data_IF_059830993263
#
_entry.id   IF_059830993263
#
_cell.length_a   1.000
_cell.length_b   1.000
_cell.length_c   1.000
_cell.angle_alpha   90.00
_cell.angle_beta   90.00
_cell.angle_gamma   90.00
#
_symmetry.space_group_name_H-M   'P 1'
#
loop_
_entity.id
_entity.type
_entity.pdbx_description
1 polymer ?
#
# COMPACT_ATOMS: atom_id res chain seq x y z
N UNK A 1 6.52 -10.62 -10.58
CA UNK A 1 6.43 -9.40 -10.37
C UNK A 1 7.75 -8.61 -10.87
N UNK A 2 7.62 -7.29 -11.83
CA UNK A 2 8.96 -6.68 -12.00
C UNK A 2 9.24 -5.31 -10.96
N UNK A 3 10.66 -5.30 -11.42
CA UNK A 3 10.88 -3.61 -10.75
C UNK A 3 10.80 -2.78 -11.36
N UNK A 4 9.82 -1.88 -11.01
CA UNK A 4 9.60 -0.75 -12.31
C UNK A 4 10.46 -0.40 -12.54
N UNK A 5 11.84 0.34 -12.02
CA UNK A 5 12.80 0.81 -12.79
C UNK A 5 12.95 0.07 -14.08
N UNK A 6 12.91 -0.98 -14.19
CA UNK A 6 13.58 -1.92 -15.25
C UNK A 6 12.64 -1.95 -16.17
N UNK A 7 11.24 -1.23 -16.36
CA UNK A 7 10.54 -1.84 -17.28
C UNK A 7 10.68 -0.67 -17.96
N UNK A 8 9.97 -1.13 -19.43
CA UNK A 8 10.70 -0.87 -20.79
C UNK A 8 9.35 0.70 -20.35
N UNK A 9 9.43 1.61 -21.52
CA UNK A 9 8.58 2.63 -22.13
C UNK A 9 7.23 2.33 -22.13
N UNK A 10 7.09 1.12 -22.80
CA UNK A 10 5.81 0.61 -23.62
C UNK A 10 5.13 -0.23 -22.48
N UNK A 11 6.15 -1.10 -21.14
CA UNK A 11 5.38 -1.25 -20.06
C UNK A 11 4.76 -0.84 -18.87
N UNK A 12 5.52 0.54 -18.93
CA UNK A 12 4.74 1.71 -18.38
C UNK A 12 4.00 2.07 -18.47
N UNK A 13 3.51 2.52 -20.04
CA UNK A 13 2.11 2.66 -20.46
C UNK A 13 1.02 1.98 -20.47
N UNK A 14 1.28 0.49 -21.27
CA UNK A 14 0.23 -0.58 -20.54
C UNK A 14 0.31 -1.19 -19.15
N UNK A 15 0.83 -0.58 -18.16
CA UNK A 15 0.52 -0.52 -16.69
C UNK A 15 -0.49 0.68 -16.43
N UNK A 16 -0.12 1.74 -16.77
CA UNK A 16 -0.92 3.34 -16.88
C UNK A 16 -2.96 3.09 -17.58
N UNK A 17 -2.18 2.18 -18.23
CA UNK A 17 -3.81 2.33 -19.39
C UNK A 17 -4.80 1.27 -18.58
N UNK A 18 -4.03 0.17 -18.30
CA UNK A 18 -5.07 -0.85 -17.39
C UNK A 18 -5.23 -0.19 -16.06
N UNK A 19 -4.73 0.87 -15.43
CA UNK A 19 -4.85 1.43 -14.15
C UNK A 19 -6.38 2.64 -14.43
N UNK A 20 -5.84 3.03 -15.41
CA UNK A 20 -7.27 3.83 -16.19
C UNK A 20 -8.19 3.33 -16.49
N UNK A 21 -8.20 2.07 -17.25
CA UNK A 21 -9.14 1.06 -17.74
C UNK A 21 -10.12 0.73 -16.10
N UNK A 22 -9.34 0.43 -14.76
CA UNK A 22 -10.13 0.13 -13.86
C UNK A 22 -10.95 1.17 -13.21
N UNK A 23 -10.29 2.63 -13.75
CA UNK A 23 -11.42 3.79 -13.14
C UNK A 23 -12.44 4.03 -14.09
N UNK A 24 -12.30 3.11 -15.38
CA UNK A 24 -13.94 3.45 -16.38
C UNK A 24 -14.70 2.01 -16.71
N UNK A 25 -14.35 1.32 -15.96
CA UNK A 25 -15.04 -0.01 -15.41
C UNK A 25 -16.08 0.09 -14.47
N UNK A 26 -17.50 -0.24 -14.82
CA UNK A 26 -18.40 -0.14 -13.93
C UNK A 26 -18.15 -1.21 -12.62
N UNK A 27 -18.48 -0.46 -11.61
CA UNK A 27 -18.03 -0.92 -10.27
C UNK A 27 -18.98 -2.69 -9.82
N UNK A 28 -18.77 -3.35 -9.09
CA UNK A 28 -19.05 -4.39 -8.62
C UNK A 28 -19.89 -4.23 -7.21
N UNK A 29 -19.41 -3.54 -6.56
CA UNK A 29 -20.35 -3.22 -5.15
C UNK A 29 -21.68 -2.94 -5.32
N UNK A 30 -22.35 -3.02 -4.56
CA UNK A 30 -24.25 -2.35 -4.80
C UNK A 30 -23.58 -0.36 -4.22
N UNK A 31 -24.37 -0.01 -5.14
CA UNK A 31 -23.90 1.33 -4.64
C UNK A 31 -25.05 2.07 -3.21
N UNK A 32 -26.18 1.32 -2.99
CA UNK A 32 -26.52 1.57 -2.19
C UNK A 32 -26.21 1.23 -0.71
N UNK A 33 -24.94 0.14 -0.71
CA UNK A 33 -24.14 0.08 0.32
C UNK A 33 -22.95 0.72 0.44
N UNK A 34 -22.61 0.87 -0.65
CA UNK A 34 -20.92 1.83 -1.32
C UNK A 34 -21.73 3.11 -1.82
N UNK A 35 -21.84 3.60 -1.35
CA UNK A 35 -22.52 5.12 -2.20
C UNK A 35 -21.06 6.08 -2.83
N UNK A 36 -20.05 6.22 -2.32
CA UNK A 36 -18.79 6.18 -2.97
C UNK A 36 -18.45 5.87 -3.74
N UNK A 37 -18.54 4.11 -4.05
CA UNK A 37 -17.80 3.38 -4.99
C UNK A 37 -18.31 4.19 -6.55
N UNK A 38 -17.56 4.34 -7.50
CA UNK A 38 -18.02 4.42 -9.05
C UNK A 38 -17.46 3.44 -9.59
N UNK A 39 -16.01 3.14 -9.66
CA UNK A 39 -15.56 2.02 -10.79
C UNK A 39 -14.72 1.47 -10.29
N UNK A 40 -14.55 0.36 -10.77
CA UNK A 40 -13.22 -1.33 -10.38
C UNK A 40 -12.18 -0.78 -9.25
N UNK A 41 -11.94 0.23 -9.39
CA UNK A 41 -10.52 0.52 -8.20
C UNK A 41 -11.31 1.46 -7.19
N UNK A 42 -12.52 1.93 -7.41
CA UNK A 42 -13.54 2.13 -5.86
C UNK A 42 -13.31 0.77 -5.59
N UNK A 43 -13.94 -0.38 -5.72
CA UNK A 43 -14.40 -1.46 -5.09
C UNK A 43 -12.96 -2.16 -4.42
N UNK A 44 -11.95 -2.04 -4.74
CA UNK A 44 -10.56 -2.42 -4.33
C UNK A 44 -10.59 -1.22 -2.83
N UNK A 45 -10.55 -0.17 -2.76
CA UNK A 45 -10.59 1.17 -1.83
C UNK A 45 -11.66 0.46 -0.86
N UNK A 46 -12.72 0.19 -1.53
CA UNK A 46 -13.81 0.43 -0.18
C UNK A 46 -13.79 -1.18 0.34
N UNK A 47 -13.10 -2.08 -0.07
CA UNK A 47 -12.86 -3.49 0.25
C UNK A 47 -12.15 -3.85 1.58
N UNK A 48 -11.05 -2.69 1.12
CA UNK A 48 -9.90 -2.28 1.58
C UNK A 48 -10.27 -1.66 3.43
N UNK A 49 -10.98 -0.32 2.89
CA UNK A 49 -11.65 0.60 4.48
C UNK A 49 -12.62 -0.88 5.11
N UNK A 50 -13.62 -1.69 4.49
CA UNK A 50 -14.20 -2.65 5.08
C UNK A 50 -13.55 -3.67 6.11
N UNK A 51 -12.17 -3.69 5.50
CA UNK A 51 -11.21 -4.70 6.22
C UNK A 51 -10.06 -3.94 6.96
N UNK A 52 -9.77 -2.56 6.91
CA UNK A 52 -8.66 -2.32 7.77
C UNK A 52 -8.08 -2.53 9.40
N UNK A 53 -10.10 -2.62 9.93
CA UNK A 53 -9.64 -3.17 11.59
C UNK A 53 -9.15 -4.60 11.56
N UNK A 54 -8.99 -5.51 10.77
CA UNK A 54 -8.45 -7.02 10.83
C UNK A 54 -7.72 -7.20 9.60
N UNK A 55 -6.81 -6.18 8.66
CA UNK A 55 -5.59 -6.58 7.88
C UNK A 55 -4.47 -5.76 8.40
N UNK A 56 -4.39 -4.97 9.37
CA UNK A 56 -2.96 -4.09 9.61
C UNK A 56 -2.98 -4.71 11.13
N UNK A 57 -1.44 -4.40 11.42
CA UNK A 57 -0.90 -4.75 12.67
C UNK A 57 -1.58 -6.39 13.14
N UNK A 58 -1.47 -6.82 12.09
CA UNK A 58 -1.98 -8.79 12.98
C UNK A 58 -1.50 -9.25 12.01
N UNK A 59 -1.56 -10.74 12.48
CA UNK A 59 -1.31 -12.02 12.28
C UNK A 59 -1.41 -12.46 10.79
N UNK A 60 -2.51 -11.85 9.99
CA UNK A 60 -2.98 -11.89 8.25
C UNK A 60 -2.37 -10.71 7.91
N UNK A 61 -1.51 -9.70 8.17
CA UNK A 61 -1.12 -8.29 7.25
C UNK A 61 -0.66 -8.88 5.77
N UNK A 62 0.55 -9.07 5.95
CA UNK A 62 1.53 -9.83 4.96
C UNK A 62 0.19 -10.92 3.80
N UNK A 63 -0.23 -11.77 4.38
CA UNK A 63 -0.91 -12.99 3.44
C UNK A 63 -1.93 -12.24 2.80
N UNK A 64 -3.18 -11.29 3.49
CA UNK A 64 -4.06 -10.66 2.97
C UNK A 64 -3.20 -9.68 1.96
N UNK A 65 -2.71 -8.74 2.16
CA UNK A 65 -1.93 -7.93 1.41
C UNK A 65 -1.93 -9.15 0.19
N UNK A 66 -0.80 -9.74 0.41
CA UNK A 66 -0.30 -10.43 -1.03
C UNK A 66 -1.46 -11.05 -1.90
N UNK A 67 -2.64 -11.32 -1.52
CA UNK A 67 -3.97 -12.10 -2.41
C UNK A 67 -4.67 -10.62 -2.75
N UNK A 68 -4.52 -9.55 -1.79
CA UNK A 68 -4.89 -8.16 -2.30
C UNK A 68 -4.15 -7.48 -3.87
N UNK A 69 -3.43 -7.90 -3.77
CA UNK A 69 -2.15 -7.33 -4.62
C UNK A 69 -2.51 -8.59 -6.24
N UNK A 70 -2.18 -9.86 -5.68
CA UNK A 70 -2.53 -10.49 -6.47
C UNK A 70 -3.76 -10.51 -7.66
N UNK A 71 -5.47 -10.43 -6.70
CA UNK A 71 -6.84 -9.93 -7.11
C UNK A 71 -6.84 -8.73 -8.05
N UNK A 72 -5.64 -7.77 -7.94
CA UNK A 72 -5.14 -6.59 -8.30
C UNK A 72 -4.54 -7.23 -9.81
N UNK A 73 -3.57 -7.39 -9.83
CA UNK A 73 -2.78 -8.11 -10.92
C UNK A 73 -3.97 -8.85 -11.71
N UNK A 74 -4.67 -9.40 -11.56
CA UNK A 74 -5.83 -10.51 -12.15
C UNK A 74 -6.67 -9.59 -12.98
N UNK A 75 -7.44 -8.26 -11.60
CA UNK A 75 -8.63 -7.76 -12.97
C UNK A 75 -7.89 -6.77 -13.37
N UNK A 76 -6.35 -6.27 -13.69
CA UNK A 76 -5.94 -5.66 -14.88
C UNK A 76 -5.85 -6.88 -16.09
N UNK A 77 -5.19 -7.77 -15.67
CA UNK A 77 -5.27 -9.14 -17.37
C UNK A 77 -6.45 -8.92 -17.57
N UNK A 78 -7.42 -9.96 -16.43
CA UNK A 78 -8.51 -10.17 -17.24
C UNK A 78 -9.93 -8.74 -17.65
N UNK A 79 -9.62 -8.32 -16.89
CA UNK A 79 -10.26 -7.16 -17.48
C UNK A 79 -10.18 -5.63 -18.02
N UNK A 80 -9.24 -5.82 -18.06
CA UNK A 80 -8.90 -4.65 -18.52
C UNK A 80 -7.58 -4.92 -19.55
N UNK A 81 -6.70 -6.20 -20.06
CA UNK A 81 -6.59 -6.28 -21.15
C UNK A 81 -4.71 -6.10 -20.57
N UNK A 82 -4.07 -5.95 -19.38
CA UNK A 82 -3.05 -5.79 -19.09
C UNK A 82 -2.34 -6.99 -19.69
N UNK A 83 -0.94 -7.10 -20.24
CA UNK A 83 -0.42 -8.01 -20.65
C UNK A 83 0.67 -8.44 -19.62
N UNK A 84 1.26 -6.81 -18.95
CA UNK A 84 1.84 -7.22 -18.17
C UNK A 84 1.92 -8.03 -16.78
N UNK A 85 2.84 -8.01 -15.78
CA UNK A 85 2.69 -8.42 -14.34
C UNK A 85 2.56 -7.19 -13.04
N UNK A 86 2.20 -7.45 -11.96
CA UNK A 86 1.81 -6.38 -11.26
C UNK A 86 3.63 -5.94 -10.59
N UNK A 87 3.92 -4.43 -11.25
CA UNK A 87 5.10 -3.76 -10.85
C UNK A 87 5.10 -3.61 -8.95
N UNK A 88 6.98 -3.50 -8.57
CA UNK A 88 6.68 -3.58 -7.49
C UNK A 88 7.56 -2.09 -7.27
N UNK A 89 7.37 -1.44 -6.43
CA UNK A 89 7.96 -0.07 -6.37
C UNK A 89 9.23 -0.26 -5.19
N UNK A 90 10.39 -0.73 -5.71
CA UNK A 90 11.52 -0.76 -4.86
C UNK A 90 11.89 0.90 -4.17
N UNK A 91 11.27 1.25 -2.71
CA UNK A 91 11.70 2.50 -2.56
C UNK A 91 13.29 2.61 -1.97
N UNK A 92 14.20 1.99 -1.54
CA UNK A 92 15.84 2.26 -1.79
C UNK A 92 16.30 2.91 -2.81
N UNK A 93 15.60 2.89 -4.24
CA UNK A 93 15.62 3.49 -5.34
C UNK A 93 15.54 5.07 -5.68
N UNK A 94 14.35 5.50 -5.18
CA UNK A 94 13.87 6.68 -5.01
C UNK A 94 13.85 7.32 -3.41
N UNK A 95 14.84 6.46 -2.52
CA UNK A 95 15.34 7.14 -1.29
C UNK A 95 16.14 8.23 -1.41
N UNK A 96 16.73 9.07 -1.96
CA UNK A 96 17.60 9.80 -1.86
C UNK A 96 16.96 11.06 -2.82
N UNK A 97 16.31 11.02 -3.43
CA UNK A 97 15.17 12.05 -4.75
C UNK A 97 14.11 11.34 -5.36
N UNK A 98 12.92 11.48 -4.28
CA UNK A 98 11.77 10.86 -4.63
C UNK A 98 10.80 11.19 -5.84
N UNK A 99 10.96 12.62 -6.17
CA UNK A 99 10.15 13.47 -7.14
C UNK A 99 10.97 13.07 -8.37
N UNK A 100 12.57 12.91 -8.30
CA UNK A 100 13.19 12.81 -9.58
C UNK A 100 13.08 10.99 -10.05
N UNK A 101 12.25 10.41 -8.74
CA UNK A 101 11.88 8.79 -9.45
C UNK A 101 11.50 8.92 -10.91
N UNK A 102 11.59 7.61 -11.74
CA UNK A 102 10.78 7.77 -12.77
C UNK A 102 9.02 6.90 -12.13
N UNK A 103 8.84 6.92 -11.24
CA UNK A 103 7.36 6.78 -10.86
C UNK A 103 6.61 8.28 -10.58
N UNK A 104 7.34 9.03 -9.87
CA UNK A 104 7.20 10.33 -9.82
C UNK A 104 7.47 11.64 -10.19
N UNK A 105 7.99 11.73 -11.58
CA UNK A 105 9.23 12.43 -12.41
C UNK A 105 7.67 13.54 -13.05
N UNK A 106 6.22 12.95 -13.10
CA UNK A 106 5.35 13.62 -13.52
C UNK A 106 5.62 13.38 -15.20
N UNK A 107 6.08 12.32 -15.74
CA UNK A 107 6.53 12.16 -17.26
C UNK A 107 4.86 11.35 -17.56
N UNK A 108 5.12 11.18 -18.95
CA UNK A 108 4.07 10.33 -19.71
C UNK A 108 3.73 9.53 -18.83
N UNK A 109 5.22 8.44 -18.38
CA UNK A 109 5.45 6.79 -18.01
C UNK A 109 5.38 6.72 -16.02
N UNK A 110 5.15 8.38 -15.65
CA UNK A 110 5.31 7.97 -14.25
C UNK A 110 3.37 7.65 -14.04
N UNK A 111 3.30 7.92 -12.44
CA UNK A 111 2.05 7.43 -11.89
C UNK A 111 1.71 8.83 -11.30
N UNK A 112 2.04 10.30 -12.26
CA UNK A 112 2.09 11.58 -11.98
C UNK A 112 3.32 12.22 -11.29
N UNK A 113 3.43 13.17 -10.82
CA UNK A 113 3.99 13.86 -10.01
C UNK A 113 3.65 13.99 -8.76
N UNK A 114 4.52 15.21 -8.15
CA UNK A 114 3.95 15.93 -6.99
C UNK A 114 2.16 16.87 -7.39
N UNK A 115 2.14 17.04 -5.78
CA UNK A 115 0.64 18.12 -5.77
C UNK A 115 1.32 19.44 -5.96
N UNK A 116 0.57 20.31 -6.64
CA UNK A 116 0.69 21.32 -6.17
C UNK A 116 0.89 22.32 -5.13
N UNK A 117 1.88 23.12 -4.99
CA UNK A 117 2.00 23.70 -3.45
C UNK A 117 1.15 24.53 -2.94
N UNK A 118 0.50 24.44 -1.77
CA UNK A 118 -0.17 24.92 -1.32
C UNK A 118 0.32 26.66 -0.77
N UNK A 119 -0.78 27.16 -0.77
CA UNK A 119 -0.33 28.81 -0.48
C UNK A 119 0.47 29.47 0.86
N UNK A 120 0.08 28.30 1.61
CA UNK A 120 0.98 28.38 3.21
C UNK A 120 1.81 26.83 3.69
N UNK A 121 2.29 26.67 2.37
CA UNK A 121 3.01 25.07 3.15
C UNK A 121 3.76 25.48 4.43
N UNK A 122 3.86 24.63 4.97
CA UNK A 122 4.84 24.54 6.46
C UNK A 122 5.73 24.30 6.30
N UNK A 123 6.91 24.35 6.33
CA UNK A 123 8.17 23.78 6.26
C UNK A 123 8.64 22.63 7.42
N UNK A 124 7.89 22.35 8.31
CA UNK A 124 8.12 21.29 8.81
C UNK A 124 6.86 20.22 8.81
N UNK A 125 6.89 19.11 9.39
CA UNK A 125 5.73 18.50 9.47
C UNK A 125 5.74 17.28 10.44
N UNK A 126 4.87 17.45 11.86
CA UNK A 126 5.02 16.53 12.77
C UNK A 126 4.38 15.08 12.24
N UNK A 127 5.53 14.25 13.09
CA UNK A 127 5.05 12.95 12.96
C UNK A 127 4.07 12.64 14.11
N UNK A 128 3.17 12.95 14.20
CA UNK A 128 2.37 12.07 15.73
C UNK A 128 2.24 10.56 16.10
N UNK A 129 2.15 10.01 17.48
CA UNK A 129 1.93 11.04 18.17
C UNK A 129 3.06 11.11 19.16
N UNK A 130 4.45 11.02 18.27
CA UNK A 130 5.68 11.37 18.59
C UNK A 130 5.45 13.27 19.12
N UNK A 131 7.14 13.56 19.14
CA UNK A 131 7.78 14.67 19.47
C UNK A 131 9.26 14.55 18.65
N UNK A 132 8.84 14.12 17.47
CA UNK A 132 9.72 14.07 16.20
C UNK A 132 9.12 15.29 14.75
N UNK A 133 9.70 16.02 14.53
CA UNK A 133 9.28 17.13 13.27
C UNK A 133 10.39 16.80 12.14
N UNK A 134 10.34 16.67 11.19
CA UNK A 134 10.48 16.45 9.99
C UNK A 134 10.74 17.71 8.78
N UNK A 135 11.54 17.58 7.74
CA UNK A 135 10.91 18.56 6.67
C UNK A 135 9.77 18.23 6.14
N UNK A 136 9.12 19.26 5.58
CA UNK A 136 8.02 19.03 4.87
C UNK A 136 8.26 18.60 3.37
N UNK A 137 7.56 17.86 2.66
CA UNK A 137 7.59 18.26 1.22
C UNK A 137 7.56 19.30 0.15
N UNK A 138 7.28 19.28 -1.17
CA UNK A 138 7.32 20.49 -1.88
C UNK A 138 5.78 20.59 -2.06
N UNK A 139 4.78 19.81 -2.27
CA UNK A 139 3.91 19.36 -2.57
C UNK A 139 2.57 19.53 -1.66
N UNK A 140 1.16 18.96 -1.73
CA UNK A 140 0.28 19.23 -0.70
C UNK A 140 -0.81 19.31 -1.44
N UNK A 141 -1.13 20.10 -2.51
CA UNK A 141 -2.33 20.36 -2.86
C UNK A 141 -2.65 19.03 -4.24
N UNK A 142 -3.51 19.16 -5.05
CA UNK A 142 -3.67 18.35 -6.47
C UNK A 142 -2.46 17.92 -7.21
N UNK A 143 -2.37 17.03 -7.96
CA UNK A 143 -1.54 16.55 -8.53
C UNK A 143 -2.07 17.08 -10.18
N UNK A 144 -1.43 17.98 -10.78
CA UNK A 144 -1.76 18.31 -12.01
C UNK A 144 -1.15 18.31 -13.43
N UNK A 145 -0.34 17.09 -13.25
CA UNK A 145 0.59 16.65 -14.64
C UNK A 145 0.94 15.33 -14.43
N UNK A 146 1.09 14.57 -15.58
CA UNK A 146 1.19 13.21 -15.39
C UNK A 146 0.04 12.59 -15.77
N UNK A 147 -0.01 11.18 -16.23
CA UNK A 147 -1.70 10.91 -16.30
C UNK A 147 -2.27 10.55 -15.83
N UNK A 148 -2.20 10.82 -14.58
CA UNK A 148 -2.88 10.96 -13.56
C UNK A 148 -3.79 12.09 -12.94
N UNK A 149 -3.26 12.95 -13.69
CA UNK A 149 -3.67 14.72 -13.76
C UNK A 149 -5.34 14.50 -13.57
N UNK A 150 -5.45 15.03 -12.92
CA UNK A 150 -7.03 15.67 -12.69
C UNK A 150 -7.89 14.06 -11.77
N UNK A 151 -7.22 13.25 -11.68
CA UNK A 151 -7.98 11.66 -11.18
C UNK A 151 -8.39 12.55 -9.98
N UNK A 152 -10.13 11.87 -10.24
CA UNK A 152 -10.91 12.17 -8.79
C UNK A 152 -10.98 10.74 -7.79
N UNK A 153 -10.92 11.25 -6.53
CA UNK A 153 -10.98 10.26 -5.71
C UNK A 153 -12.45 10.37 -4.87
N UNK A 154 -13.08 9.28 -4.55
CA UNK A 154 -14.67 9.39 -4.79
C UNK A 154 -14.91 9.14 -3.34
N UNK A 155 -14.30 8.47 -2.86
CA UNK A 155 -14.16 7.63 -1.32
C UNK A 155 -13.56 8.78 -0.03
N UNK A 156 -14.18 9.00 1.14
CA UNK A 156 -13.49 9.97 1.78
C UNK A 156 -12.39 10.10 2.16
N UNK A 157 -12.25 10.99 2.70
CA UNK A 157 -10.91 11.32 3.40
C UNK A 157 -11.25 10.70 5.09
N UNK A 158 -10.77 9.94 5.88
CA UNK A 158 -11.10 9.12 6.62
C UNK A 158 -9.70 9.19 7.71
N UNK A 159 -8.93 9.53 7.83
CA UNK A 159 -7.20 9.42 8.55
C UNK A 159 -7.47 10.25 9.33
N UNK A 160 -8.98 11.21 10.03
CA UNK A 160 -9.22 11.97 11.11
C UNK A 160 -10.22 11.02 11.87
N UNK A 161 -10.06 9.87 11.78
CA UNK A 161 -10.70 8.47 12.44
C UNK A 161 -9.73 8.09 13.18
N UNK A 162 -10.10 7.90 14.58
CA UNK A 162 -8.94 6.59 15.16
C UNK A 162 -8.57 5.02 14.36
N UNK A 163 -7.54 5.08 14.06
CA UNK A 163 -7.59 3.63 13.26
C UNK A 163 -7.73 2.32 13.88
N UNK A 164 -7.98 2.70 15.24
CA UNK A 164 -9.20 1.57 15.90
C UNK A 164 -10.23 1.54 15.78
N UNK A 165 -11.21 2.46 15.57
CA UNK A 165 -12.67 2.76 15.04
C UNK A 165 -12.95 2.74 13.73
N UNK A 166 -13.81 1.76 13.56
CA UNK A 166 -14.52 2.05 12.22
C UNK A 166 -15.56 3.40 11.57
N UNK A 167 -15.27 3.91 10.85
CA UNK A 167 -15.77 5.41 10.47
C UNK A 167 -17.11 4.95 10.15
N UNK A 168 -17.52 5.96 10.69
CA UNK A 168 -19.58 6.12 10.57
C UNK A 168 -19.57 6.47 8.84
N UNK A 169 -18.89 7.39 8.35
CA UNK A 169 -18.78 7.85 6.46
C UNK A 169 -17.85 7.12 5.85
N UNK A 170 -17.43 5.63 5.93
CA UNK A 170 -16.45 5.26 5.38
C UNK A 170 -16.31 5.14 3.87
N UNK A 171 -17.64 5.06 3.25
CA UNK A 171 -18.50 4.74 2.31
C UNK A 171 -18.65 5.92 1.49
N UNK A 172 -19.21 7.17 2.14
CA UNK A 172 -19.51 8.51 1.47
C UNK A 172 -19.06 8.62 0.37
N UNK A 173 -19.67 9.34 -0.50
CA UNK A 173 -19.29 10.19 -1.90
C UNK A 173 -18.61 11.25 -1.46
N UNK A 174 -17.43 11.14 -2.02
CA UNK A 174 -16.71 12.88 -1.40
C UNK A 174 -15.78 13.07 -2.51
N UNK A 175 -15.85 13.11 -3.21
CA UNK A 175 -14.95 13.66 -4.98
C UNK A 175 -14.27 14.68 -4.47
N UNK A 176 -12.92 14.43 -4.44
CA UNK A 176 -11.89 15.35 -4.40
C UNK A 176 -11.14 14.65 -5.76
N UNK A 177 -9.88 15.85 -6.23
CA UNK A 177 -8.60 15.98 -6.39
C UNK A 177 -7.97 14.80 -6.04
N UNK A 178 -6.82 13.96 -6.69
CA UNK A 178 -5.31 13.38 -6.08
C UNK A 178 -4.55 14.06 -5.21
N UNK A 179 -4.33 14.11 -4.21
CA UNK A 179 -3.32 15.29 -3.84
C UNK A 179 -1.99 14.56 -3.47
N UNK A 180 -0.60 15.00 -3.58
CA UNK A 180 0.10 14.53 -3.30
C UNK A 180 1.26 15.89 -2.17
N UNK A 181 2.14 14.91 -1.98
CA UNK A 181 3.27 15.69 -0.68
C UNK A 181 4.54 14.96 -1.33
N UNK A 182 5.02 14.36 -1.95
CA UNK A 182 6.39 13.83 -2.26
C UNK A 182 7.69 14.43 -1.37
N UNK A 183 8.47 13.47 -0.12
CA UNK A 183 9.20 14.11 0.90
C UNK A 183 10.28 12.66 1.00
N UNK A 184 11.20 13.31 0.34
CA UNK A 184 12.61 12.94 0.12
C UNK A 184 13.22 12.83 1.31
N UNK A 185 13.04 14.12 2.32
CA UNK A 185 14.02 13.12 3.68
C UNK A 185 13.24 12.15 4.46
N UNK A 186 11.79 12.07 3.92
CA UNK A 186 10.91 10.67 4.71
C UNK A 186 11.50 9.53 3.86
N UNK A 187 11.69 9.56 2.51
CA UNK A 187 12.34 8.29 1.82
C UNK A 187 13.95 7.85 2.12
N UNK A 188 14.31 9.17 2.65
CA UNK A 188 16.00 8.85 2.96
C UNK A 188 15.82 8.14 4.32
N UNK A 189 14.95 8.80 5.24
CA UNK A 189 15.27 8.81 6.35
C UNK A 189 14.63 7.01 7.04
N UNK A 190 13.58 6.46 6.30
CA UNK A 190 13.05 5.46 6.52
C UNK A 190 12.50 4.09 5.34
N UNK A 191 12.51 4.59 4.12
CA UNK A 191 12.70 3.41 3.18
C UNK A 191 14.06 3.43 2.10
N UNK A 192 14.74 4.10 2.87
CA UNK A 192 16.26 3.37 2.29
C UNK A 192 16.81 1.73 2.26
N UNK A 193 17.85 1.77 1.64
CA UNK A 193 18.68 0.38 1.48
C UNK A 193 18.79 -0.15 2.61
N UNK A 194 19.12 0.59 3.52
CA UNK A 194 19.18 0.27 5.30
C UNK A 194 18.06 -0.42 5.69
N UNK A 195 17.24 0.29 5.32
CA UNK A 195 15.57 -0.12 5.94
C UNK A 195 15.26 -1.54 5.06
N UNK A 196 15.44 -1.89 4.02
CA UNK A 196 15.27 -3.27 3.58
C UNK A 196 15.96 -4.29 4.03
N UNK A 197 17.79 -4.04 3.73
CA UNK A 197 18.23 -4.84 5.06
C UNK A 197 18.15 -5.19 5.82
N UNK A 198 17.43 -4.28 6.82
CA UNK A 198 16.97 -4.16 8.30
C UNK A 198 15.71 -5.72 8.16
N UNK A 199 14.99 -5.48 7.45
CA UNK A 199 13.82 -5.95 6.94
C UNK A 199 13.87 -7.77 6.66
N UNK A 200 14.62 -7.25 5.71
CA UNK A 200 15.37 -9.06 5.32
C UNK A 200 16.61 -9.91 6.48
N UNK A 201 16.59 -9.16 7.03
CA UNK A 201 17.75 -9.49 8.30
C UNK A 201 17.02 -9.84 9.41
N UNK A 202 15.70 -9.94 9.68
CA UNK A 202 14.72 -9.77 10.45
C UNK A 202 14.86 -11.62 11.13
N UNK A 203 15.42 -11.72 12.04
CA UNK A 203 15.41 -12.84 12.92
C UNK A 203 14.35 -14.00 12.56
N UNK A 204 13.07 -13.58 12.89
CA UNK A 204 11.93 -14.58 12.97
C UNK A 204 10.35 -13.38 12.56
N UNK A 205 9.37 -13.99 12.53
CA UNK A 205 7.86 -13.17 11.81
C UNK A 205 7.81 -12.12 12.58
N UNK A 206 7.65 -12.03 14.12
CA UNK A 206 8.17 -11.27 15.06
C UNK A 206 8.59 -9.77 14.82
N UNK A 207 9.63 -10.05 14.71
CA UNK A 207 10.58 -8.92 14.17
C UNK A 207 10.83 -8.29 13.28
N UNK A 208 9.81 -9.04 11.75
CA UNK A 208 9.50 -8.52 10.68
C UNK A 208 8.66 -7.54 10.71
N UNK A 209 7.41 -8.16 11.25
CA UNK A 209 6.44 -7.69 11.49
C UNK A 209 6.21 -6.33 12.53
N UNK A 210 7.38 -6.03 13.43
CA UNK A 210 7.70 -4.81 14.13
C UNK A 210 8.88 -4.30 13.64
N UNK A 211 9.15 -4.25 12.51
CA UNK A 211 10.46 -3.42 11.95
C UNK A 211 9.64 -2.90 10.72
N UNK A 212 8.58 -3.85 10.29
CA UNK A 212 7.75 -2.81 8.89
C UNK A 212 7.08 -1.70 9.45
N UNK A 213 6.42 -2.10 10.68
CA UNK A 213 5.80 -0.96 11.32
C UNK A 213 5.91 0.42 12.07
N UNK A 214 7.09 -0.05 12.77
CA UNK A 214 8.11 0.08 13.38
C UNK A 214 9.46 1.29 13.45
N UNK A 215 9.86 2.11 13.60
CA UNK A 215 11.16 2.75 13.12
C UNK A 215 12.00 2.31 14.20
N UNK A 216 13.30 2.92 13.63
CA UNK A 216 14.25 3.00 14.18
C UNK A 216 14.98 3.67 15.37
N UNK A 217 14.26 5.04 15.08
CA UNK A 217 14.45 6.26 15.39
C UNK A 217 13.70 6.03 17.45
N UNK A 218 14.87 6.32 18.04
CA UNK A 218 14.13 5.88 19.30
C UNK A 218 12.85 6.62 19.89
N UNK A 219 12.55 7.93 19.56
CA UNK A 219 10.98 8.57 19.83
C UNK A 219 9.93 7.67 19.14
N UNK A 220 10.08 7.70 17.62
CA UNK A 220 9.48 7.08 17.18
C UNK A 220 8.99 5.84 17.43
N UNK A 221 9.99 4.96 17.53
CA UNK A 221 9.85 3.77 17.84
C UNK A 221 9.19 3.57 19.41
N UNK A 222 9.21 4.37 20.74
CA UNK A 222 8.71 4.33 21.74
C UNK A 222 7.56 4.77 21.28
N UNK A 223 6.42 5.63 20.69
CA UNK A 223 5.40 5.79 20.12
C UNK A 223 4.96 4.74 19.29
N UNK A 224 5.65 3.72 18.75
CA UNK A 224 5.22 2.45 17.76
C UNK A 224 4.91 2.64 16.65
N UNK A 225 5.38 4.05 16.09
CA UNK A 225 5.44 4.58 14.63
C UNK A 225 7.21 4.41 14.09
N UNK A 226 7.37 5.53 13.15
CA UNK A 226 6.95 4.94 11.85
C UNK A 226 7.93 4.15 11.21
N UNK A 227 8.00 2.42 10.71
CA UNK A 227 8.16 1.53 9.58
C UNK A 227 8.41 1.95 8.95
N UNK A 228 8.81 1.24 7.53
CA UNK A 228 9.05 1.49 6.16
C UNK A 228 7.90 1.16 5.52
N UNK A 229 7.04 0.69 5.53
CA UNK A 229 5.55 0.37 5.50
C UNK A 229 4.57 1.71 5.43
N UNK A 230 4.78 2.17 6.72
CA UNK A 230 3.78 3.67 7.33
C UNK A 230 4.16 4.88 6.49
N UNK A 231 6.10 4.92 6.59
CA UNK A 231 7.10 5.70 5.81
C UNK A 231 6.89 5.69 4.39
N UNK A 232 6.08 4.63 3.49
CA UNK A 232 6.03 4.47 2.22
C UNK A 232 5.04 5.18 1.66
N UNK A 233 3.43 5.02 2.51
CA UNK A 233 2.29 5.41 2.47
C UNK A 233 2.87 6.95 2.88
N UNK A 234 3.19 7.31 3.84
CA UNK A 234 3.55 8.95 4.46
C UNK A 234 4.15 9.81 3.40
N UNK A 235 5.33 9.40 2.44
CA UNK A 235 5.98 10.11 1.52
C UNK A 235 5.56 10.66 0.56
N UNK A 236 4.29 10.06 0.15
CA UNK A 236 3.61 10.42 -0.95
C UNK A 236 2.51 11.59 -0.57
N UNK A 237 2.05 11.60 0.68
CA UNK A 237 0.73 13.07 1.31
C UNK A 237 -0.06 12.21 1.13
N UNK A 238 -1.13 13.28 1.57
CA UNK A 238 -2.58 12.74 1.75
C UNK A 238 -3.28 11.49 1.94
N UNK A 239 -3.48 11.72 0.26
CA UNK A 239 -4.21 10.33 -0.65
C UNK A 239 -3.69 8.75 -0.35
N UNK A 240 -1.95 8.80 -0.33
CA UNK A 240 -1.45 7.73 0.30
C UNK A 240 -1.63 7.49 1.47
N UNK A 241 -1.08 8.23 2.58
CA UNK A 241 -1.20 8.43 3.95
C UNK A 241 -2.61 7.80 4.65
N UNK A 242 -3.81 8.12 3.77
CA UNK A 242 -4.67 7.94 4.54
C UNK A 242 -5.30 6.55 4.99
N UNK A 243 -4.87 5.75 5.95
CA UNK A 243 -5.40 4.47 6.42
C UNK A 243 -6.23 3.38 6.03
N UNK A 244 -6.99 4.41 5.64
CA UNK A 244 -8.29 3.43 5.18
C UNK A 244 -8.74 3.27 3.38
N UNK A 245 -8.05 4.41 3.01
CA UNK A 245 -8.67 5.05 1.70
C UNK A 245 -7.44 5.00 1.00
N UNK A 246 -6.01 4.62 1.21
CA UNK A 246 -4.74 4.29 0.25
C UNK A 246 -4.91 4.16 -0.88
N UNK A 247 -5.67 2.73 -0.75
CA UNK A 247 -6.24 2.25 -2.46
C UNK A 247 -6.93 2.92 -3.12
N UNK A 248 -7.20 3.82 -3.16
CA UNK A 248 -7.81 5.00 -4.12
C UNK A 248 -6.48 5.43 -5.25
N UNK A 249 -4.87 5.16 -4.61
CA UNK A 249 -3.92 5.91 -4.94
C UNK A 249 -3.46 5.14 -6.13
N UNK A 250 -3.02 5.48 -7.27
CA UNK A 250 -2.66 4.48 -7.86
C UNK A 250 -1.24 4.03 -7.77
N UNK A 251 -0.25 4.41 -6.67
CA UNK A 251 0.91 3.54 -6.24
C UNK A 251 1.06 2.59 -5.31
N UNK A 252 -0.43 2.54 -4.46
CA UNK A 252 -0.73 1.94 -3.39
C UNK A 252 -0.61 0.35 -3.72
N UNK A 253 -0.60 -0.57 -4.64
CA UNK A 253 -0.98 -1.54 -5.43
C UNK A 253 1.04 -2.26 -5.61
N UNK A 254 2.09 -1.01 -6.38
CA UNK A 254 3.18 -1.07 -6.26
C UNK A 254 4.11 -1.25 -4.97
N UNK A 255 3.38 -0.22 -4.22
CA UNK A 255 3.89 -0.58 -2.57
C UNK A 255 3.39 -1.58 -1.74
N UNK A 256 2.55 -2.20 -2.11
CA UNK A 256 1.99 -3.89 -1.53
C UNK A 256 2.67 -4.56 -2.30
N UNK A 257 2.95 -4.29 -3.23
CA UNK A 257 3.73 -5.34 -4.11
C UNK A 257 5.57 -5.41 -3.77
N UNK A 258 6.09 -4.27 -2.97
CA UNK A 258 7.06 -4.44 -2.81
C UNK A 258 7.19 -4.76 -0.90
N UNK A 259 5.70 -4.73 -0.30
CA UNK A 259 5.97 -5.39 1.14
C UNK A 259 5.93 -6.89 0.93
N UNK A 260 5.44 -7.72 -0.38
CA UNK A 260 5.18 -8.63 -0.09
C UNK A 260 6.69 -9.40 -0.96
N UNK A 261 7.00 -8.60 -2.27
CA UNK A 261 8.58 -8.95 -2.25
C UNK A 261 9.53 -9.06 -0.95
N UNK A 262 9.50 -8.29 -0.04
CA UNK A 262 10.23 -8.26 0.99
C UNK A 262 9.93 -9.70 1.94
N UNK A 263 8.54 -9.68 2.07
CA UNK A 263 8.01 -10.62 2.80
C UNK A 263 8.74 -12.39 2.26
N UNK A 264 8.12 -12.29 0.81
CA UNK A 264 8.88 -13.56 -0.03
C UNK A 264 10.13 -13.67 0.11
N UNK A 265 11.17 -12.59 -0.33
CA UNK A 265 12.57 -12.80 0.07
C UNK A 265 12.75 -13.10 1.38
N UNK A 266 12.32 -13.08 2.63
CA UNK A 266 12.81 -12.98 3.89
C UNK A 266 12.32 -14.83 3.84
N UNK A 267 11.09 -15.33 3.42
CA UNK A 267 10.83 -16.35 3.75
C UNK A 267 11.76 -17.32 2.65
N UNK A 268 11.95 -16.92 1.72
CA UNK A 268 13.09 -17.96 1.27
C UNK A 268 14.07 -17.98 1.07
N UNK A 269 15.04 -17.11 2.45
CA UNK A 269 16.21 -17.15 3.11
C UNK A 269 16.14 -18.56 3.95
N UNK A 270 14.97 -19.15 4.44
CA UNK A 270 15.17 -20.52 5.31
C UNK A 270 13.02 -20.93 4.85
N UNK A 271 13.03 -21.52 4.29
CA UNK A 271 11.87 -21.35 3.53
C UNK A 271 11.24 -23.12 4.76
N UNK A 272 11.92 -23.83 5.16
CA UNK A 272 11.98 -24.72 6.60
C UNK A 272 11.53 -24.12 7.79
N UNK A 273 11.68 -23.14 7.77
CA UNK A 273 11.46 -22.67 9.33
C UNK A 273 10.66 -21.03 9.05
N UNK A 274 10.26 -20.62 7.70
CA UNK A 274 9.75 -18.89 7.72
C UNK A 274 8.78 -19.04 6.33
N UNK A 275 8.33 -20.18 5.87
CA UNK A 275 7.09 -20.33 4.92
C UNK A 275 5.70 -20.07 5.17
N UNK A 276 6.07 -20.88 6.72
CA UNK A 276 4.71 -20.91 7.48
C UNK A 276 4.18 -20.24 9.12
N UNK A 277 5.48 -19.60 9.03
CA UNK A 277 5.80 -18.81 10.30
C UNK A 277 4.87 -17.63 10.69
N UNK A 278 3.93 -17.65 11.71
CA UNK A 278 2.97 -17.09 11.38
C UNK A 278 3.04 -16.23 13.83
N UNK A 279 2.74 -15.40 13.82
CA UNK A 279 2.55 -14.25 14.93
C UNK A 279 1.68 -13.35 14.75
N UNK A 280 0.97 -13.15 16.04
CA UNK A 280 -0.46 -12.27 16.37
C UNK A 280 -1.97 -13.02 15.63
N UNK A 281 -2.96 -11.95 16.21
CA UNK A 281 -4.09 -12.49 16.14
C UNK A 281 -5.08 -11.92 14.69
N UNK A 282 -6.11 -11.88 14.39
CA UNK A 282 -6.69 -11.27 12.81
C UNK A 282 -7.38 -9.88 13.50
N UNK A 283 -6.87 -8.98 14.58
CA UNK A 283 -7.56 -8.03 14.89
C UNK A 283 -6.51 -6.70 15.30
N UNK A 284 -6.66 -5.53 14.64
CA UNK A 284 -5.52 -4.68 14.88
C UNK A 284 -5.39 -4.37 15.91
N UNK A 285 -3.70 -4.46 16.36
CA UNK A 285 -3.42 -4.51 18.01
C UNK A 285 -4.15 -5.17 18.49
N UNK A 286 -4.69 -6.30 18.52
CA UNK A 286 -5.53 -7.67 19.37
C UNK A 286 -6.99 -6.97 19.89
N UNK A 287 -7.37 -5.81 19.15
CA UNK A 287 -8.48 -4.74 19.73
C UNK A 287 -10.13 -5.16 18.39
N UNK A 288 -10.81 -5.92 18.87
CA UNK A 288 -11.30 -6.85 20.04
C UNK A 288 -10.17 -7.65 20.00
N UNK A 289 -10.51 -8.32 21.33
CA UNK A 289 -9.38 -9.56 20.98
C UNK A 289 -10.15 -11.02 20.34
N UNK A 290 -8.89 -11.24 19.20
CA UNK A 290 -8.91 -12.86 18.89
C UNK A 290 -8.28 -13.59 19.67
N UNK A 291 -8.72 -14.80 18.81
CA UNK A 291 -7.30 -15.95 19.12
C UNK A 291 -6.03 -15.73 18.16
N UNK A 292 -4.94 -16.65 18.52
CA UNK A 292 -3.94 -15.95 17.52
C UNK A 292 -4.50 -16.81 16.38
N UNK A 293 -3.72 -16.29 14.95
CA UNK A 293 -3.81 -16.77 14.08
C UNK A 293 -3.05 -18.15 13.25
N UNK A 294 -3.66 -19.02 12.65
CA UNK A 294 -3.35 -20.61 12.26
C UNK A 294 -3.43 -20.92 10.89
N UNK A 295 -2.83 -21.85 10.58
CA UNK A 295 -3.04 -22.22 8.82
C UNK A 295 -4.36 -22.33 8.22
N UNK A 296 -5.46 -22.12 9.75
CA UNK A 296 -6.64 -22.78 9.11
C UNK A 296 -7.52 -21.30 9.45
N UNK A 297 -6.85 -20.26 9.82
CA UNK A 297 -7.81 -19.03 9.80
C UNK A 297 -7.98 -18.76 8.46
N UNK A 298 -9.52 -18.28 8.25
CA UNK A 298 -10.19 -17.59 7.11
C UNK A 298 -10.07 -16.61 6.91
N UNK A 299 -9.52 -16.23 5.44
CA UNK A 299 -9.37 -14.50 5.71
C UNK A 299 -10.18 -14.19 4.34
N UNK A 300 -11.27 -12.99 4.17
CA UNK A 300 -12.08 -12.57 3.18
C UNK A 300 -11.46 -11.41 2.54
N UNK A 301 -12.28 -11.16 1.42
CA UNK A 301 -12.03 -9.72 -0.13
C UNK A 301 -13.29 -9.45 -0.35
N UNK A 302 -14.50 -9.68 0.81
CA UNK A 302 -15.79 -9.28 -0.03
C UNK A 302 -15.55 -9.94 -1.01
N UNK A 303 -16.64 -9.19 -2.29
CA UNK A 303 -16.77 -10.16 -3.68
C UNK A 303 -15.30 -10.39 -4.22
N UNK A 304 -14.29 -9.07 -4.30
CA UNK A 304 -13.58 -9.68 -4.96
C UNK A 304 -12.78 -10.82 -4.72
N UNK A 305 -13.43 -11.92 -3.97
CA UNK A 305 -12.54 -13.57 -3.68
C UNK A 305 -13.10 -14.00 -3.29
N UNK A 306 -13.38 -15.63 -3.22
CA UNK A 306 -14.35 -16.34 -2.33
C UNK A 306 -13.02 -16.28 -1.02
N UNK A 307 -14.09 -16.58 0.04
CA UNK A 307 -13.05 -16.69 1.44
C UNK A 307 -11.78 -17.88 0.92
N UNK A 308 -10.70 -17.41 1.66
CA UNK A 308 -8.97 -18.50 1.44
C UNK A 308 -8.56 -18.90 3.10
N UNK A 309 -8.15 -20.09 3.26
CA UNK A 309 -7.36 -20.68 4.76
C UNK A 309 -5.90 -19.80 4.12
N UNK A 310 -5.57 -19.49 5.43
CA UNK A 310 -3.80 -18.90 5.70
C UNK A 310 -3.13 -19.53 4.73
N UNK A 311 -2.87 -20.96 4.73
CA UNK A 311 -2.35 -22.22 4.29
C UNK A 311 -2.13 -21.58 2.93
N UNK A 312 -2.71 -21.42 1.95
CA UNK A 312 -2.86 -21.26 0.73
C UNK A 312 -1.98 -19.92 0.31
N UNK A 313 -1.83 -18.95 1.04
CA UNK A 313 -1.55 -17.78 0.88
C UNK A 313 -0.55 -17.46 1.12
N UNK A 314 0.70 -18.65 2.07
CA UNK A 314 2.29 -18.78 2.44
C UNK A 314 2.84 -18.72 1.45
N UNK A 315 2.81 -18.86 0.50
CA UNK A 315 3.83 -19.33 -1.02
C UNK A 315 3.29 -18.98 -2.24
N UNK A 316 4.44 -18.08 -2.72
CA UNK A 316 3.70 -17.59 -4.12
C UNK A 316 3.95 -18.21 -5.57
N UNK A 317 4.10 -19.63 -4.91
CA UNK A 317 4.23 -21.27 -6.03
C UNK A 317 3.59 -21.82 -5.72
N UNK A 318 2.51 -21.81 -4.98
CA UNK A 318 1.40 -22.39 -4.83
C UNK A 318 -0.33 -21.99 -4.63
N UNK A 319 -0.58 -23.12 -4.59
CA UNK A 319 -2.40 -22.88 -5.09
C UNK A 319 -2.73 -22.17 -5.87
N UNK A 320 -3.50 -20.82 -6.04
CA UNK A 320 -3.77 -19.99 -6.92
C UNK A 320 -2.16 -19.08 -7.38
N UNK A 321 -1.28 -19.13 -6.61
CA UNK A 321 -0.12 -18.28 -6.64
C UNK A 321 0.61 -19.11 -7.80
N UNK A 322 1.40 -18.54 -8.79
CA UNK A 322 2.57 -18.76 -9.68
C UNK A 322 3.56 -18.18 -10.08
N UNK A 323 4.02 -17.04 -8.91
CA UNK A 323 5.14 -16.30 -9.39
C UNK A 323 6.34 -16.01 -8.24
N UNK A 324 7.30 -15.43 -9.15
CA UNK A 324 8.40 -14.70 -8.24
C UNK A 324 9.01 -13.34 -8.41
N UNK A 325 9.72 -12.87 -7.87
CA UNK A 325 9.97 -11.39 -8.13
C UNK A 325 11.72 -11.45 -8.83
N UNK A 326 11.66 -10.89 -9.90
CA UNK A 326 12.34 -10.08 -10.26
C UNK A 326 13.51 -9.39 -9.28
N UNK A 327 15.25 -9.24 -10.14
CA UNK A 327 15.64 -8.00 -9.57
C UNK A 327 15.66 -7.20 -10.09
#
# INVERSE_FOLDING_TARGET
MFKQGSLSRGERLDYIDAVHCMRQKLPILPIEEYPGVRHRMDDFAATHINYTLNIHISGIFFAWHRQFVWLWEKALREECGYNGYQPYWNWALSASDLPASPLFDGSETSLSGDGDPPDNLEPIIPLLPSNVSIPNGRGGGCVTNGPFANMTLNLPDLDAAPGDVFPDNAFAYTPRCLTRNLNSFMSQSFTSQKDVDRLLSSPNITTLQRNIDVSVWPALSKAGIMGPHAAAHMQLGRAMDDFWTAPQEPTFMLHHAMVDRIWTLWQEQDLKNRQYALNGTSTIMNAPTTPEVDLNTELAWGPLSVTKRLRELMSTKAYDFCYVYGD
#
